data_IF_926728549674
#
_entry.id   IF_926728549674
#
_cell.length_a   1.000
_cell.length_b   1.000
_cell.length_c   1.000
_cell.angle_alpha   90.00
_cell.angle_beta   90.00
_cell.angle_gamma   90.00
#
_symmetry.space_group_name_H-M   'P 1'
#
loop_
_entity.id
_entity.type
_entity.pdbx_description
1 polymer ?
#
# COMPACT_ATOMS: atom_id res chain seq x y z
N UNK A 1 -15.14 -1.27 -43.67
CA UNK A 1 -15.83 0.05 -42.27
C UNK A 1 -16.31 -0.39 -41.47
N UNK A 2 -16.04 -0.61 -40.18
CA UNK A 2 -17.12 -0.83 -39.17
C UNK A 2 -16.90 -0.96 -37.98
N UNK A 3 -15.61 0.16 -37.44
CA UNK A 3 -14.98 0.55 -36.12
C UNK A 3 -16.24 0.95 -34.85
N UNK A 4 -16.80 0.09 -34.60
CA UNK A 4 -18.20 0.48 -33.49
C UNK A 4 -18.61 -0.09 -32.59
N UNK A 5 -17.49 -1.16 -32.14
CA UNK A 5 -18.40 -1.59 -30.52
C UNK A 5 -16.94 -1.90 -29.48
N UNK A 6 -16.74 -1.04 -29.00
CA UNK A 6 -15.99 -0.40 -27.66
C UNK A 6 -16.27 -0.15 -26.63
N UNK A 7 -17.33 -0.26 -26.30
CA UNK A 7 -17.74 0.76 -25.02
C UNK A 7 -19.58 -0.46 -23.98
N UNK A 8 -18.87 -1.38 -23.79
CA UNK A 8 -19.34 -2.23 -22.94
C UNK A 8 -19.26 -1.88 -21.44
N UNK A 9 -20.07 -1.10 -20.85
CA UNK A 9 -19.43 -0.92 -19.80
C UNK A 9 -19.70 -1.84 -18.41
N UNK A 10 -18.33 -1.78 -17.93
CA UNK A 10 -18.23 -2.69 -16.57
C UNK A 10 -19.66 -2.57 -15.88
N UNK A 11 -20.42 -3.69 -15.91
CA UNK A 11 -21.95 -4.35 -15.08
C UNK A 11 -21.67 -3.54 -13.42
N UNK A 12 -22.45 -2.67 -12.79
CA UNK A 12 -22.13 -2.83 -11.51
C UNK A 12 -21.84 -4.07 -10.46
N UNK A 13 -22.66 -5.03 -11.20
CA UNK A 13 -22.34 -6.47 -10.49
C UNK A 13 -21.23 -7.05 -10.39
N UNK A 14 -20.58 -6.38 -11.93
CA UNK A 14 -19.34 -7.15 -12.15
C UNK A 14 -17.99 -6.59 -11.16
N UNK A 15 -18.11 -4.92 -11.27
CA UNK A 15 -17.46 -4.06 -9.91
C UNK A 15 -17.67 -4.71 -8.57
N UNK A 16 -18.58 -4.95 -8.36
CA UNK A 16 -18.89 -5.75 -6.77
C UNK A 16 -18.63 -7.19 -6.54
N UNK A 17 -18.55 -7.72 -7.91
CA UNK A 17 -18.27 -9.01 -7.55
C UNK A 17 -16.46 -8.91 -7.70
N UNK A 18 -15.74 -8.09 -8.47
CA UNK A 18 -14.32 -7.88 -8.60
C UNK A 18 -13.70 -7.43 -7.44
N UNK A 19 -14.85 -6.26 -6.53
CA UNK A 19 -14.23 -5.71 -5.34
C UNK A 19 -14.39 -6.76 -4.38
N UNK A 20 -15.37 -7.33 -4.58
CA UNK A 20 -15.41 -8.50 -3.35
C UNK A 20 -14.13 -9.35 -3.16
N UNK A 21 -13.59 -9.71 -4.33
CA UNK A 21 -12.22 -10.50 -5.02
C UNK A 21 -11.29 -10.02 -4.56
N UNK A 22 -11.31 -9.03 -4.33
CA UNK A 22 -9.90 -8.11 -4.71
C UNK A 22 -10.10 -7.04 -3.78
N UNK A 23 -10.39 -6.95 -2.91
CA UNK A 23 -10.58 -5.95 -1.72
C UNK A 23 -9.67 -5.14 -1.21
N UNK A 24 -8.56 -6.33 -0.72
CA UNK A 24 -7.63 -5.54 -0.04
C UNK A 24 -6.50 -5.34 -1.57
N UNK A 25 -6.55 -5.69 -2.66
CA UNK A 25 -5.77 -4.93 -3.65
C UNK A 25 -6.34 -3.51 -3.58
N UNK A 26 -7.59 -3.32 -3.21
CA UNK A 26 -8.20 -1.74 -3.60
C UNK A 26 -7.85 -1.27 -2.81
N UNK A 27 -8.11 -1.83 -1.28
CA UNK A 27 -7.85 -0.97 -0.19
C UNK A 27 -6.65 -0.45 -0.20
N UNK A 28 -5.60 -0.80 -0.74
CA UNK A 28 -4.17 -0.65 -0.74
C UNK A 28 -4.18 0.31 -2.17
N UNK A 29 -4.50 0.25 -2.90
CA UNK A 29 -4.69 0.93 -3.81
C UNK A 29 -5.33 2.44 -3.23
N UNK A 30 -6.50 2.86 -3.14
CA UNK A 30 -6.97 3.42 -2.29
C UNK A 30 -6.14 4.48 -1.22
N UNK A 31 -5.36 3.79 -0.57
CA UNK A 31 -4.40 4.47 0.41
C UNK A 31 -3.20 5.41 -0.18
N UNK A 32 -2.83 4.21 -1.05
CA UNK A 32 -1.77 5.01 -1.62
C UNK A 32 -2.08 6.32 -2.52
N UNK A 33 -3.40 6.45 -3.23
CA UNK A 33 -3.67 7.47 -3.84
C UNK A 33 -4.46 8.45 -2.45
N UNK A 34 -4.90 8.22 -2.00
CA UNK A 34 -5.32 9.19 -0.44
C UNK A 34 -3.99 9.82 0.25
N UNK A 35 -3.19 8.81 0.59
CA UNK A 35 -1.59 9.54 1.24
C UNK A 35 -1.43 9.92 -0.06
N UNK A 36 -0.81 10.19 -1.30
CA UNK A 36 -0.24 10.93 -2.19
C UNK A 36 -1.27 12.54 -2.58
N UNK A 37 -2.51 12.58 -2.59
CA UNK A 37 -3.11 13.55 -2.78
C UNK A 37 -3.20 14.10 -1.21
N UNK A 38 -3.46 13.97 -0.26
CA UNK A 38 -3.31 14.49 1.13
C UNK A 38 -1.64 14.83 1.23
N UNK A 39 -0.66 14.32 1.07
CA UNK A 39 0.61 14.72 1.23
C UNK A 39 1.03 15.96 0.14
N UNK A 40 -0.04 16.17 -0.99
CA UNK A 40 0.65 17.23 -1.58
C UNK A 40 -0.33 18.34 -1.05
N UNK A 41 -1.76 17.92 -0.71
CA UNK A 41 -2.35 19.35 0.01
C UNK A 41 -1.55 19.71 1.63
N UNK A 42 -1.55 18.79 2.05
CA UNK A 42 -1.74 19.22 3.97
C UNK A 42 0.26 19.15 4.21
N UNK A 43 1.09 18.46 3.84
CA UNK A 43 2.48 18.18 4.32
C UNK A 43 3.40 18.58 3.52
N UNK A 44 3.10 18.88 2.32
CA UNK A 44 4.18 18.98 1.05
C UNK A 44 4.81 17.64 0.86
N UNK A 45 4.94 17.98 -0.83
CA UNK A 45 6.12 16.62 -0.70
C UNK A 45 7.56 16.58 -0.80
N UNK A 46 8.00 17.44 0.29
CA UNK A 46 9.73 17.28 0.78
C UNK A 46 9.52 16.59 2.01
N UNK A 47 8.49 16.97 2.69
CA UNK A 47 8.72 15.59 4.13
C UNK A 47 8.36 14.22 3.57
N UNK A 48 7.37 14.34 2.88
CA UNK A 48 7.13 12.98 2.69
C UNK A 48 8.25 12.05 1.87
N UNK A 49 9.05 12.62 0.76
CA UNK A 49 9.94 12.19 0.07
C UNK A 49 11.27 12.20 1.32
N UNK A 50 11.69 13.09 2.15
CA UNK A 50 12.67 12.61 2.95
C UNK A 50 11.99 11.37 3.67
N UNK A 51 11.00 11.93 4.19
CA UNK A 51 10.57 9.95 5.22
C UNK A 51 10.73 8.92 4.26
N UNK A 52 10.80 8.92 2.93
CA UNK A 52 10.84 8.02 2.12
C UNK A 52 12.17 7.56 2.39
N UNK A 53 13.00 8.28 2.07
CA UNK A 53 14.51 7.70 2.20
C UNK A 53 15.00 7.69 3.46
N UNK A 54 14.90 8.08 4.87
CA UNK A 54 14.93 7.43 5.62
C UNK A 54 14.36 6.36 6.08
N UNK A 55 13.13 5.84 5.68
CA UNK A 55 12.38 4.88 6.05
C UNK A 55 13.28 3.98 4.71
N UNK A 56 13.79 3.86 3.89
CA UNK A 56 14.57 2.54 3.01
C UNK A 56 15.86 2.78 3.80
N UNK A 57 16.88 3.96 4.23
CA UNK A 57 17.89 3.84 4.46
C UNK A 57 17.52 3.20 5.96
N UNK A 58 16.81 3.07 6.63
CA UNK A 58 16.68 2.22 8.41
C UNK A 58 16.14 0.73 8.24
N UNK A 59 15.69 0.57 6.82
CA UNK A 59 15.86 -0.58 6.75
C UNK A 59 16.28 -1.82 5.89
N UNK A 60 17.46 -0.76 5.11
CA UNK A 60 18.44 -1.15 4.91
C UNK A 60 19.45 -1.63 6.17
N UNK A 61 19.60 -0.73 7.11
CA UNK A 61 20.20 -1.45 7.97
C UNK A 61 19.80 -2.41 9.12
N UNK A 62 18.26 -2.46 9.40
CA UNK A 62 17.74 -3.45 10.04
C UNK A 62 16.53 -4.31 9.18
N UNK A 63 17.17 -4.98 8.08
CA UNK A 63 16.83 -5.34 7.20
C UNK A 63 15.68 -7.05 7.73
N UNK A 64 16.14 -7.78 8.38
CA UNK A 64 15.26 -8.71 9.69
C UNK A 64 14.34 -8.34 10.75
N UNK A 65 14.47 -7.63 10.94
CA UNK A 65 13.33 -7.05 11.97
C UNK A 65 12.53 -6.03 11.73
N UNK A 66 12.89 -5.44 10.18
CA UNK A 66 11.84 -4.90 9.23
C UNK A 66 11.05 -6.39 8.55
N UNK A 67 11.42 -7.35 8.36
CA UNK A 67 10.43 -8.12 7.13
C UNK A 67 10.22 -9.11 8.68
N UNK A 68 9.72 -8.91 9.98
CA UNK A 68 9.51 -9.46 10.89
C UNK A 68 8.29 -8.85 11.53
N UNK A 69 8.97 -7.40 11.20
CA UNK A 69 7.54 -6.34 11.58
C UNK A 69 6.28 -6.46 10.46
N UNK A 70 6.66 -6.80 9.00
CA UNK A 70 6.10 -6.48 8.00
C UNK A 70 5.08 -7.96 8.23
N UNK A 71 5.97 -8.85 7.73
CA UNK A 71 5.23 -10.39 8.37
C UNK A 71 4.35 -10.84 9.60
N UNK A 72 4.68 -9.75 10.23
CA UNK A 72 3.72 -10.10 11.79
C UNK A 72 2.52 -9.01 11.42
N UNK A 73 2.48 -7.68 10.60
CA UNK A 73 0.92 -7.11 10.23
C UNK A 73 0.42 -7.98 9.07
N UNK A 74 1.13 -8.24 8.40
CA UNK A 74 0.23 -8.94 7.17
C UNK A 74 -0.61 -9.90 7.60
N UNK A 75 0.31 -11.02 8.80
CA UNK A 75 -0.38 -11.78 9.05
C UNK A 75 -1.46 -11.77 10.25
N UNK A 76 -1.50 -10.56 10.84
CA UNK A 76 -2.62 -9.58 11.54
C UNK A 76 -3.46 -9.40 10.76
N UNK A 77 -3.35 -8.65 9.82
CA UNK A 77 -4.56 -8.48 9.07
C UNK A 77 -5.52 -9.48 8.33
N UNK A 78 -4.55 -11.02 7.79
CA UNK A 78 -4.91 -11.75 7.28
C UNK A 78 -5.61 -12.70 8.22
N UNK A 79 -5.53 -12.83 9.50
CA UNK A 79 -5.98 -13.51 10.11
C UNK A 79 -7.38 -13.12 11.14
N UNK A 80 -7.41 -11.74 10.62
CA UNK A 80 -8.88 -11.00 11.52
C UNK A 80 -10.12 -11.84 10.19
N UNK A 81 -11.30 -11.74 10.65
CA UNK A 81 -12.92 -12.27 9.65
C UNK A 81 -12.57 -10.92 9.02
N UNK A 82 -13.81 -11.14 7.86
CA UNK A 82 -13.59 -10.34 6.95
C UNK A 82 -14.33 -9.11 7.27
N UNK A 83 -15.25 -9.09 8.06
CA UNK A 83 -15.52 -7.50 8.69
C UNK A 83 -14.55 -6.81 9.73
N UNK A 84 -13.84 -7.48 10.22
CA UNK A 84 -12.08 -6.77 10.70
C UNK A 84 -11.82 -6.74 10.09
N UNK A 85 -11.74 -7.19 9.43
CA UNK A 85 -10.36 -6.49 7.83
C UNK A 85 -11.18 -5.07 7.37
N UNK A 86 -12.48 -5.44 7.02
CA UNK A 86 -12.68 -3.88 6.37
C UNK A 86 -12.98 -2.91 7.49
N UNK A 87 -12.96 -3.21 8.91
CA UNK A 87 -12.89 -2.34 9.74
C UNK A 87 -11.36 -1.50 9.65
N UNK A 88 -9.96 -2.41 10.05
CA UNK A 88 -8.53 -2.30 9.44
C UNK A 88 -9.11 -1.49 8.57
N UNK A 89 -9.32 -2.16 7.27
CA UNK A 89 -8.72 -1.33 5.86
C UNK A 89 -9.25 0.15 6.17
N UNK A 90 -10.31 1.05 6.63
CA UNK A 90 -11.08 1.41 6.96
C UNK A 90 -10.35 2.64 7.73
N UNK A 91 -9.97 2.05 9.06
CA UNK A 91 -8.71 2.58 9.64
C UNK A 91 -7.81 3.35 9.02
N UNK A 92 -7.24 2.30 8.54
CA UNK A 92 -5.64 2.42 7.38
C UNK A 92 -6.09 3.91 6.44
N UNK A 93 -7.18 3.52 5.83
CA UNK A 93 -7.50 5.47 4.80
C UNK A 93 -7.55 5.92 5.40
N UNK A 94 -8.39 6.45 6.99
CA UNK A 94 -8.39 7.56 7.31
C UNK A 94 -6.42 7.55 8.21
N UNK A 95 -5.80 6.88 8.42
CA UNK A 95 -4.47 6.89 8.46
C UNK A 95 -3.87 7.49 7.41
N UNK A 96 -4.41 7.13 6.55
CA UNK A 96 -3.54 7.72 5.06
C UNK A 96 -4.15 9.41 5.10
N UNK A 97 -5.01 9.32 5.15
CA UNK A 97 -5.72 11.15 5.41
C UNK A 97 -4.77 11.57 6.04
N UNK A 98 -4.83 11.37 7.37
CA UNK A 98 -4.09 12.19 8.46
C UNK A 98 -2.41 12.52 8.41
N UNK A 99 -1.98 11.27 8.46
CA UNK A 99 -0.78 10.32 8.54
C UNK A 99 -0.23 10.04 7.09
N UNK A 100 -0.50 10.96 6.28
CA UNK A 100 0.03 10.96 4.67
C UNK A 100 1.74 10.60 4.60
N UNK A 101 2.32 11.67 5.72
CA UNK A 101 3.94 11.54 5.15
C UNK A 101 4.42 9.90 6.14
N UNK A 102 3.41 8.97 7.12
CA UNK A 102 3.69 8.04 7.47
C UNK A 102 3.60 6.75 6.27
N UNK A 103 2.60 7.03 5.76
CA UNK A 103 2.65 5.96 4.69
C UNK A 103 3.74 5.98 3.61
N UNK A 104 4.63 7.15 3.44
CA UNK A 104 5.64 7.60 2.76
C UNK A 104 7.15 6.83 3.25
N UNK A 105 7.17 7.10 4.44
CA UNK A 105 7.77 6.40 5.70
C UNK A 105 8.09 4.63 5.11
N UNK A 106 6.80 4.27 5.13
CA UNK A 106 6.35 2.71 5.37
C UNK A 106 6.87 2.33 4.03
N UNK A 107 6.43 2.71 2.92
CA UNK A 107 6.83 3.13 1.70
C UNK A 107 8.28 2.86 1.81
N UNK A 108 9.12 3.55 2.15
CA UNK A 108 10.69 3.46 1.75
C UNK A 108 11.38 2.22 2.56
N UNK A 109 10.48 1.63 4.45
CA UNK A 109 11.12 0.65 4.53
C UNK A 109 10.74 -0.26 4.06
N UNK A 110 9.98 -0.64 3.20
CA UNK A 110 9.36 -1.53 2.49
C UNK A 110 10.37 -1.85 1.02
N UNK A 111 10.46 -0.79 0.53
CA UNK A 111 11.10 -0.36 -0.39
C UNK A 111 12.57 -0.85 -0.46
N UNK A 112 13.34 -0.11 0.73
CA UNK A 112 14.88 -0.38 1.24
C UNK A 112 14.87 -1.92 1.32
N UNK A 113 13.69 -2.41 1.94
CA UNK A 113 13.85 -4.33 2.44
C UNK A 113 13.92 -4.56 1.48
N UNK A 114 13.18 -4.77 0.36
CA UNK A 114 13.09 -5.29 -1.01
C UNK A 114 13.77 -5.14 -1.69
N UNK A 115 14.65 -3.78 -1.43
CA UNK A 115 16.02 -3.88 -2.62
C UNK A 115 17.08 -4.78 -1.84
N UNK A 116 17.50 -5.01 -0.31
CA UNK A 116 18.44 -5.33 0.07
C UNK A 116 17.97 -6.95 0.38
N UNK A 117 16.63 -7.63 0.19
CA UNK A 117 16.39 -9.20 -0.11
C UNK A 117 16.93 -9.47 -1.33
N UNK A 118 16.41 -8.59 -2.17
CA UNK A 118 16.95 -8.69 -4.09
C UNK A 118 18.78 -9.48 -3.97
N UNK A 119 19.17 -7.89 -3.55
CA UNK A 119 20.67 -8.56 -3.40
C UNK A 119 21.06 -9.72 -2.81
N UNK A 120 20.64 -9.75 -1.37
CA UNK A 120 21.04 -10.80 -0.49
C UNK A 120 20.53 -12.19 -1.07
N UNK A 121 19.67 -12.63 -2.03
CA UNK A 121 19.64 -13.59 -2.73
C UNK A 121 20.59 -14.01 -3.84
N UNK A 122 21.55 -14.40 -3.58
CA UNK A 122 22.25 -15.14 -4.30
C UNK A 122 21.66 -15.66 -5.97
N UNK A 123 21.49 -14.62 -7.40
CA UNK A 123 21.37 -15.33 -8.28
C UNK A 123 21.57 -17.02 -8.69
N UNK A 124 20.76 -17.71 -8.05
CA UNK A 124 20.62 -19.37 -8.96
C UNK A 124 20.39 -19.23 -9.95
#
# INVERSE_FOLDING_TARGET
MDEEKKKEGVSVKEIEGYAKKHRFEMFYALFFVLATLFTLVFWGPVISIFLTGIGAIIAVFLPEKMQTLFGKMLDFFFKQEGTTQMILGIVGLIIAIFLAPLVFLLMGLHGGMSLIMHTRRPSS
#
